data_IF_441558299105
#
_entry.id   IF_441558299105
#
_cell.length_a   1.000
_cell.length_b   1.000
_cell.length_c   1.000
_cell.angle_alpha   90.00
_cell.angle_beta   90.00
_cell.angle_gamma   90.00
#
_symmetry.space_group_name_H-M   'P 1'
#
loop_
_entity.id
_entity.type
_entity.pdbx_description
1 polymer ?
#
# COMPACT_ATOMS: atom_id res chain seq x y z
N UNK A 1 13.05 13.33 10.52
CA UNK A 1 13.00 12.96 8.95
C UNK A 1 14.32 12.58 8.55
N UNK A 2 14.65 11.78 8.69
CA UNK A 2 16.01 10.89 7.92
C UNK A 2 15.79 9.96 6.63
N UNK A 3 15.81 11.44 5.23
CA UNK A 3 15.64 10.41 4.32
C UNK A 3 16.87 9.56 3.45
N UNK A 4 16.88 8.06 4.05
CA UNK A 4 17.54 7.67 3.29
C UNK A 4 17.41 7.40 1.93
N UNK A 5 18.65 8.05 1.25
CA UNK A 5 18.50 7.96 -0.08
C UNK A 5 18.86 6.52 -0.78
N UNK A 6 17.51 5.86 -1.11
CA UNK A 6 17.79 4.81 -1.68
C UNK A 6 17.47 5.34 -3.47
N UNK A 7 18.76 5.51 -3.91
CA UNK A 7 18.85 5.59 -5.27
C UNK A 7 18.66 4.49 -5.86
N UNK A 8 16.83 4.04 -5.88
CA UNK A 8 16.31 3.09 -6.80
C UNK A 8 15.59 4.19 -7.84
N UNK A 9 15.77 3.48 -9.33
CA UNK A 9 14.88 4.78 -10.35
C UNK A 9 13.46 4.70 -10.24
N UNK A 10 13.30 3.92 -9.74
CA UNK A 10 11.49 3.67 -9.46
C UNK A 10 10.96 4.70 -8.36
N UNK A 11 11.72 5.16 -7.36
CA UNK A 11 11.70 6.15 -5.95
C UNK A 11 11.40 7.34 -6.58
N UNK A 12 12.19 7.49 -7.70
CA UNK A 12 12.15 8.94 -8.31
C UNK A 12 11.18 9.31 -9.40
N UNK A 13 10.92 7.83 -10.31
CA UNK A 13 9.44 7.91 -10.96
C UNK A 13 8.66 8.28 -10.33
N UNK A 14 8.16 7.61 -9.39
CA UNK A 14 7.12 7.85 -8.06
C UNK A 14 7.06 9.25 -7.31
N UNK A 15 8.15 9.64 -7.07
CA UNK A 15 7.90 10.97 -6.58
C UNK A 15 7.91 12.48 -7.66
N UNK A 16 8.36 11.66 -8.70
CA UNK A 16 7.94 12.71 -10.01
C UNK A 16 6.24 12.46 -10.53
N UNK A 17 5.65 11.93 -10.30
CA UNK A 17 4.65 11.28 -10.57
C UNK A 17 3.66 12.26 -9.54
N UNK A 18 4.09 11.80 -8.09
CA UNK A 18 3.10 12.93 -6.65
C UNK A 18 3.68 14.23 -7.55
N UNK A 19 4.64 14.58 -7.48
CA UNK A 19 4.92 16.07 -8.08
C UNK A 19 4.02 16.71 -9.03
N UNK A 20 3.83 15.83 -10.29
CA UNK A 20 2.80 16.39 -11.26
C UNK A 20 1.10 16.58 -10.74
N UNK A 21 0.91 15.76 -9.84
CA UNK A 21 -0.70 15.64 -9.31
C UNK A 21 -0.57 16.97 -8.00
N UNK A 22 0.65 16.81 -7.48
CA UNK A 22 0.77 18.09 -6.27
C UNK A 22 0.15 19.09 -7.31
N UNK A 23 1.38 19.91 -8.43
CA UNK A 23 0.84 20.71 -9.28
C UNK A 23 -0.04 20.67 -10.35
N UNK A 24 -0.89 19.90 -10.23
CA UNK A 24 -2.16 20.15 -11.13
C UNK A 24 -1.58 19.56 -13.04
N UNK A 25 -0.67 19.47 -12.84
CA UNK A 25 -0.03 18.89 -14.49
C UNK A 25 0.12 17.64 -14.96
N UNK A 26 -0.75 16.26 -13.81
CA UNK A 26 -0.87 15.07 -14.70
C UNK A 26 -2.13 15.24 -15.20
N UNK A 27 -2.37 14.42 -15.88
CA UNK A 27 -3.54 14.49 -17.02
C UNK A 27 -4.94 13.50 -16.27
N UNK A 28 -5.95 14.27 -16.04
CA UNK A 28 -7.07 13.63 -16.07
C UNK A 28 -8.21 13.25 -16.54
N UNK A 29 -9.02 12.51 -16.32
CA UNK A 29 -10.06 11.62 -16.93
C UNK A 29 -11.67 12.87 -16.33
N UNK A 30 -11.97 12.26 -16.94
CA UNK A 30 -13.49 12.64 -16.49
C UNK A 30 -14.10 12.87 -15.12
N UNK A 31 -14.27 14.18 -14.50
CA UNK A 31 -14.37 14.79 -13.64
C UNK A 31 -13.59 14.90 -12.99
N UNK A 32 -12.49 15.55 -13.62
CA UNK A 32 -11.14 16.07 -12.55
C UNK A 32 -10.22 14.55 -11.81
N UNK A 33 -10.82 13.52 -11.92
CA UNK A 33 -10.16 12.68 -11.74
C UNK A 33 -9.20 11.51 -13.06
N UNK A 34 -7.80 11.13 -11.35
CA UNK A 34 -6.16 11.06 -12.10
C UNK A 34 -6.55 9.87 -12.25
N UNK A 35 -6.58 9.12 -14.02
CA UNK A 35 -6.27 7.74 -13.84
C UNK A 35 -4.71 7.24 -13.44
N UNK A 36 -4.92 6.23 -12.81
CA UNK A 36 -3.86 5.29 -12.32
C UNK A 36 -3.24 4.39 -12.62
N UNK A 37 -1.93 4.34 -13.25
CA UNK A 37 -1.15 3.38 -13.51
C UNK A 37 -1.60 1.80 -13.05
N UNK A 38 -1.46 1.24 -13.90
CA UNK A 38 -1.74 -0.32 -13.54
C UNK A 38 -0.39 -0.88 -13.14
N UNK A 39 1.10 0.51 -13.16
CA UNK A 39 1.88 0.08 -12.22
C UNK A 39 1.99 0.06 -10.70
N UNK A 40 0.79 0.83 -10.26
CA UNK A 40 0.48 0.93 -9.21
C UNK A 40 -1.01 1.19 -8.36
N UNK A 41 -1.46 -0.01 -9.15
CA UNK A 41 -3.06 -0.30 -8.90
C UNK A 41 -2.67 -2.05 -9.12
N UNK A 42 -3.82 -2.34 -7.51
CA UNK A 42 -3.89 -3.79 -7.20
C UNK A 42 -5.33 -3.86 -7.75
N UNK A 43 -5.67 -4.63 -8.28
CA UNK A 43 -6.84 -4.61 -9.33
C UNK A 43 -7.60 -5.64 -8.66
N UNK A 44 -8.95 -5.71 -7.60
CA UNK A 44 -9.37 -6.67 -6.90
C UNK A 44 -10.59 -6.82 -7.88
N UNK A 45 -10.87 -8.52 -8.06
CA UNK A 45 -12.15 -8.93 -8.12
C UNK A 45 -13.29 -8.56 -7.24
N UNK A 46 -15.14 -8.36 -7.71
CA UNK A 46 -15.55 -8.18 -6.73
C UNK A 46 -16.03 -9.28 -6.29
N UNK A 47 -15.85 -10.48 -6.19
CA UNK A 47 -16.03 -11.25 -5.30
C UNK A 47 -14.88 -12.06 -3.98
N UNK A 48 -13.54 -11.10 -4.67
CA UNK A 48 -12.54 -11.67 -3.57
C UNK A 48 -12.58 -10.48 -2.12
N UNK A 49 -12.22 -11.55 -1.37
CA UNK A 49 -11.99 -10.18 0.03
C UNK A 49 -10.82 -9.73 -0.62
N UNK A 50 -10.30 -8.26 -0.75
CA UNK A 50 -10.06 -7.23 -0.89
C UNK A 50 -9.07 -7.07 0.23
N UNK A 51 -9.26 -6.96 1.10
CA UNK A 51 -8.27 -6.76 2.48
C UNK A 51 -7.22 -8.19 2.88
N UNK A 52 -8.03 -9.83 2.48
CA UNK A 52 -7.28 -10.63 2.45
C UNK A 52 -6.07 -10.57 1.41
N UNK A 53 -6.41 -9.78 0.18
CA UNK A 53 -5.59 -9.97 -1.00
C UNK A 53 -4.21 -8.67 -0.80
N UNK A 54 -4.84 -7.87 -0.28
CA UNK A 54 -4.15 -6.17 -0.09
C UNK A 54 -3.44 -6.72 1.81
N UNK A 55 -3.24 -7.30 1.76
CA UNK A 55 -2.83 -7.76 3.31
C UNK A 55 -1.87 -9.07 2.91
N UNK A 56 -1.86 -9.73 1.93
CA UNK A 56 -1.65 -10.69 1.63
C UNK A 56 -0.01 -10.21 0.65
N UNK A 57 -0.35 -9.18 -0.04
CA UNK A 57 0.37 -8.64 -1.08
C UNK A 57 1.29 -8.10 -0.88
N UNK A 58 1.05 -6.84 1.15
CA UNK A 58 1.91 -6.60 1.64
C UNK A 58 2.63 -7.77 3.05
N UNK A 59 2.13 -8.14 3.11
CA UNK A 59 2.49 -9.07 4.27
C UNK A 59 2.81 -10.51 4.02
N UNK A 60 3.37 -10.86 3.23
CA UNK A 60 3.94 -11.73 2.60
C UNK A 60 4.51 -12.90 4.32
N UNK A 61 3.72 -14.21 3.69
CA UNK A 61 4.74 -14.57 5.05
C UNK A 61 4.34 -14.06 6.49
N UNK A 62 3.59 -13.77 6.83
CA UNK A 62 3.50 -12.87 8.42
C UNK A 62 3.78 -13.12 9.35
N UNK A 63 3.59 -14.83 9.29
CA UNK A 63 4.01 -15.60 10.51
C UNK A 63 5.56 -15.93 11.02
N UNK A 64 6.39 -15.50 9.72
CA UNK A 64 7.78 -16.21 9.94
C UNK A 64 8.19 -14.55 9.97
N UNK A 65 7.65 -13.68 9.39
CA UNK A 65 8.67 -12.46 8.87
C UNK A 65 8.36 -10.86 10.43
N UNK A 66 6.90 -11.09 11.27
CA UNK A 66 5.90 -10.06 12.15
C UNK A 66 7.47 -10.10 12.76
N UNK A 67 8.62 -10.54 13.51
CA UNK A 67 9.41 -10.81 14.39
C UNK A 67 10.54 -9.38 13.51
N UNK A 68 10.72 -9.68 12.57
CA UNK A 68 11.33 -8.56 11.91
C UNK A 68 11.04 -7.08 11.60
N UNK A 69 11.75 -6.72 12.29
CA UNK A 69 11.54 -5.09 12.70
C UNK A 69 11.87 -3.90 11.28
N UNK A 70 12.65 -4.35 10.53
CA UNK A 70 12.82 -3.82 9.47
C UNK A 70 11.67 -4.06 8.47
N UNK A 71 11.17 -5.61 8.20
CA UNK A 71 10.38 -6.20 7.62
C UNK A 71 8.35 -5.09 7.68
N UNK A 72 8.71 -5.40 9.31
CA UNK A 72 7.63 -4.49 9.58
C UNK A 72 7.36 -3.12 9.60
N UNK A 73 8.33 -2.26 9.42
CA UNK A 73 8.48 -1.44 9.86
C UNK A 73 8.67 -0.46 8.21
N UNK A 74 9.46 -1.14 7.12
CA UNK A 74 9.05 -1.06 5.59
C UNK A 74 8.09 -0.73 4.83
N UNK A 75 6.98 -1.23 5.82
CA UNK A 75 5.46 -1.52 5.03
C UNK A 75 4.07 -0.74 5.29
N UNK A 76 3.40 -0.16 5.07
CA UNK A 76 2.45 0.18 5.49
C UNK A 76 1.07 0.15 4.13
N UNK A 77 -0.01 0.03 5.24
CA UNK A 77 -1.50 -0.24 4.06
C UNK A 77 -1.95 1.32 4.62
N UNK A 78 -2.37 2.35 3.96
CA UNK A 78 -2.91 3.43 4.40
C UNK A 78 -4.35 3.19 3.83
N UNK A 79 -5.36 4.13 4.71
CA UNK A 79 -7.03 3.62 4.06
C UNK A 79 -7.18 5.42 4.67
N UNK A 80 -8.08 6.22 3.73
CA UNK A 80 -8.43 7.24 3.87
C UNK A 80 -9.63 7.44 5.31
N UNK A 81 -10.15 6.66 5.92
CA UNK A 81 -11.12 6.33 6.81
C UNK A 81 -10.37 5.43 7.87
N UNK A 82 -10.63 5.82 8.85
CA UNK A 82 -9.99 5.28 10.16
C UNK A 82 -10.88 3.53 11.02
N UNK A 83 -11.81 3.69 10.16
CA UNK A 83 -13.00 2.75 10.25
C UNK A 83 -12.44 1.39 9.70
N UNK A 84 -11.87 1.41 8.38
CA UNK A 84 -11.28 0.72 7.71
C UNK A 84 -9.50 0.25 7.92
N UNK A 85 -8.79 0.65 8.76
CA UNK A 85 -8.05 0.89 9.33
C UNK A 85 -8.20 0.14 10.61
N UNK A 86 -9.35 0.21 11.44
CA UNK A 86 -9.64 -0.89 11.97
C UNK A 86 -9.53 -2.50 12.05
N UNK A 87 -10.69 -2.64 10.51
CA UNK A 87 -10.66 -3.93 9.95
C UNK A 87 -9.86 -4.15 9.65
N UNK A 88 -8.62 -3.42 8.93
CA UNK A 88 -7.18 -4.15 8.75
C UNK A 88 -6.37 -4.68 9.81
N UNK A 89 -6.48 -3.86 11.08
CA UNK A 89 -5.91 -4.30 11.90
C UNK A 89 -6.10 -5.12 12.88
N UNK A 90 -7.48 -5.65 12.93
CA UNK A 90 -7.84 -6.73 13.48
C UNK A 90 -7.48 -8.13 12.15
N UNK A 91 -7.92 -7.92 11.08
CA UNK A 91 -7.28 -8.93 9.86
C UNK A 91 -6.26 -8.85 10.46
N UNK A 92 -5.30 -7.95 10.33
CA UNK A 92 -3.62 -8.59 10.46
C UNK A 92 -3.52 -9.24 11.59
N UNK A 93 -4.19 -9.04 12.74
CA UNK A 93 -3.98 -9.71 14.09
C UNK A 93 -4.50 -10.91 14.20
N UNK A 94 -5.75 -11.00 13.49
CA UNK A 94 -6.42 -12.68 13.58
C UNK A 94 -5.16 -13.60 12.51
N UNK A 95 -4.39 -13.00 11.64
CA UNK A 95 -3.94 -13.82 10.98
C UNK A 95 -2.54 -14.17 11.61
N UNK A 96 -1.77 -13.54 11.79
CA UNK A 96 -1.08 -13.45 12.87
C UNK A 96 -0.97 -14.85 14.07
N UNK A 97 -2.00 -14.51 14.54
CA UNK A 97 -2.71 -15.50 15.91
C UNK A 97 -2.90 -16.75 14.99
N UNK A 98 -3.75 -16.80 14.07
CA UNK A 98 -4.26 -17.97 13.75
C UNK A 98 -3.06 -19.30 12.98
N UNK A 99 -1.57 -18.80 12.98
CA UNK A 99 -0.31 -19.13 12.66
C UNK A 99 0.76 -20.19 14.33
N UNK A 100 0.04 -19.61 15.20
CA UNK A 100 0.51 -20.10 16.34
C UNK A 100 0.09 -21.18 16.69
#
# INVERSE_FOLDING_TARGET
MRVAQTTSYKAKEFAEYLLRIGNDTETTIANNLICLSDKIVIHLQKDEDSINLLTNAMYQNLSENATNTLFMTERAILTPLNSDVNKLNEKIMTKYSEKQ
#
